data_IF_946339813844
#
_entry.id   IF_946339813844
#
_cell.length_a   1.000
_cell.length_b   1.000
_cell.length_c   1.000
_cell.angle_alpha   90.00
_cell.angle_beta   90.00
_cell.angle_gamma   90.00
#
_symmetry.space_group_name_H-M   'P 1'
#
loop_
_entity.id
_entity.type
_entity.pdbx_description
1 polymer ?
#
# COMPACT_ATOMS: atom_id res chain seq x y z
N UNK A 1 -0.84 -24.60 14.05
CA UNK A 1 -0.11 -23.98 13.89
C UNK A 1 -0.05 -23.04 12.77
N UNK A 2 -0.17 -23.91 11.58
CA UNK A 2 0.02 -23.05 10.23
C UNK A 2 -1.03 -22.28 10.12
N UNK A 3 -2.55 -22.50 10.60
CA UNK A 3 -3.13 -21.07 10.41
C UNK A 3 -2.48 -19.73 10.74
N UNK A 4 -2.30 -19.94 12.01
CA UNK A 4 -1.39 -18.54 12.47
C UNK A 4 -0.55 -18.47 11.79
N UNK A 5 0.35 -19.16 11.27
CA UNK A 5 1.35 -18.82 10.80
C UNK A 5 1.44 -18.03 8.85
N UNK A 6 0.21 -18.96 8.42
CA UNK A 6 -0.68 -17.85 7.36
C UNK A 6 -1.01 -16.54 7.30
N UNK A 7 -1.66 -16.77 8.75
CA UNK A 7 -2.07 -15.24 8.88
C UNK A 7 -1.34 -13.96 9.38
N UNK A 8 -0.26 -14.50 9.91
CA UNK A 8 1.08 -13.68 10.24
C UNK A 8 1.88 -13.42 8.64
N UNK A 9 2.00 -14.37 7.79
CA UNK A 9 2.42 -14.17 6.45
C UNK A 9 1.36 -12.91 5.22
N UNK A 10 0.13 -13.55 5.42
CA UNK A 10 -1.07 -12.82 5.05
C UNK A 10 -1.16 -11.23 5.53
N UNK A 11 -0.73 -10.64 6.51
CA UNK A 11 -0.84 -9.64 6.96
C UNK A 11 0.57 -8.60 6.86
N UNK A 12 1.46 -8.85 7.51
CA UNK A 12 2.86 -8.81 7.36
C UNK A 12 3.63 -9.00 6.22
N UNK A 13 3.09 -9.69 5.06
CA UNK A 13 3.84 -9.09 3.86
C UNK A 13 2.98 -7.87 2.98
N UNK A 14 1.99 -7.92 3.30
CA UNK A 14 1.55 -6.68 2.58
C UNK A 14 1.38 -5.19 3.03
N UNK A 15 1.59 -5.32 4.99
CA UNK A 15 2.57 -4.61 5.56
C UNK A 15 3.51 -4.18 5.23
N UNK A 16 4.29 -4.75 5.16
CA UNK A 16 5.90 -4.81 4.69
C UNK A 16 5.94 -3.90 2.89
N UNK A 17 4.83 -4.58 2.00
CA UNK A 17 5.08 -3.68 1.04
C UNK A 17 4.96 -1.97 1.58
N UNK A 18 3.69 -1.55 2.13
CA UNK A 18 3.44 -0.60 2.08
C UNK A 18 4.11 0.23 3.16
N UNK A 19 4.75 -0.25 3.77
CA UNK A 19 5.94 0.52 4.03
C UNK A 19 7.20 0.59 3.41
N UNK A 20 7.49 -0.16 2.74
CA UNK A 20 8.36 0.10 1.38
C UNK A 20 7.85 1.25 0.48
N UNK A 21 6.26 0.93 0.06
CA UNK A 21 6.11 2.03 -0.90
C UNK A 21 6.19 3.50 -0.25
N UNK A 22 5.46 3.90 0.93
CA UNK A 22 5.64 4.67 1.92
C UNK A 22 6.60 5.24 2.16
N UNK A 23 7.85 4.19 2.51
CA UNK A 23 9.12 5.21 2.84
C UNK A 23 9.36 5.24 1.41
N UNK A 24 9.85 5.19 0.09
CA UNK A 24 10.34 4.99 -1.16
C UNK A 24 9.65 6.19 -1.75
N UNK A 25 8.34 6.53 -1.33
CA UNK A 25 7.41 7.79 -1.69
C UNK A 25 8.21 9.54 -0.90
N UNK A 26 8.42 8.95 0.12
CA UNK A 26 8.55 10.01 1.63
C UNK A 26 10.07 10.31 1.27
N UNK A 27 10.99 9.44 0.23
CA UNK A 27 12.52 9.62 0.64
C UNK A 27 13.45 9.62 -1.02
N UNK A 28 12.69 10.71 -1.61
CA UNK A 28 12.62 11.16 -3.26
C UNK A 28 12.20 10.47 -4.75
N UNK A 29 11.35 9.33 -3.87
CA UNK A 29 10.44 8.47 -4.92
C UNK A 29 9.78 9.90 -5.34
N UNK A 30 8.76 10.22 -5.02
CA UNK A 30 8.04 11.13 -5.36
C UNK A 30 8.49 11.76 -6.71
N UNK A 31 9.08 12.65 -6.11
CA UNK A 31 10.18 13.29 -7.42
C UNK A 31 10.17 13.27 -8.61
N UNK A 32 11.09 11.75 -8.58
CA UNK A 32 11.82 10.36 -9.45
C UNK A 32 10.41 10.30 -9.83
N UNK A 33 9.17 9.57 -9.68
CA UNK A 33 8.02 9.52 -10.19
C UNK A 33 7.25 10.39 -11.29
N UNK A 34 7.54 11.61 -10.29
CA UNK A 34 6.89 12.56 -11.24
C UNK A 34 7.61 13.28 -12.29
N UNK A 35 9.07 12.80 -12.18
CA UNK A 35 9.66 13.03 -13.46
C UNK A 35 9.79 12.32 -14.72
N UNK A 36 9.61 10.69 -13.84
CA UNK A 36 8.98 9.93 -15.32
C UNK A 36 7.49 10.26 -15.41
N UNK A 37 6.76 10.31 -15.41
CA UNK A 37 5.22 10.76 -15.83
C UNK A 37 5.65 11.97 -16.60
N UNK A 38 6.08 12.94 -16.30
CA UNK A 38 6.41 14.15 -17.34
C UNK A 38 7.83 13.65 -18.67
N UNK A 39 8.43 12.65 -18.60
CA UNK A 39 9.31 12.07 -19.30
C UNK A 39 8.38 11.53 -20.52
N UNK A 40 7.04 10.62 -20.28
CA UNK A 40 6.52 10.05 -20.90
C UNK A 40 5.37 11.09 -21.67
N UNK A 41 5.21 12.50 -21.56
CA UNK A 41 4.51 13.41 -22.19
C UNK A 41 3.59 12.87 -21.21
N UNK A 42 2.90 12.40 -20.33
CA UNK A 42 1.51 12.22 -19.70
C UNK A 42 1.08 12.99 -17.91
N UNK A 43 0.16 13.37 -18.20
CA UNK A 43 -0.39 14.30 -16.71
C UNK A 43 -0.27 13.25 -15.65
N UNK A 44 -0.18 13.88 -14.77
CA UNK A 44 -0.26 12.90 -13.37
C UNK A 44 -1.58 13.17 -13.05
N UNK A 45 -1.94 12.07 -12.35
CA UNK A 45 -3.61 11.54 -12.55
C UNK A 45 -3.66 12.64 -10.71
N UNK A 46 -4.80 13.07 -10.77
CA UNK A 46 -5.29 14.07 -9.35
C UNK A 46 -5.00 13.10 -7.97
N UNK A 47 -5.61 12.04 -8.42
CA UNK A 47 -5.65 10.60 -7.55
C UNK A 47 -3.59 10.47 -6.78
N UNK A 48 -2.86 10.23 -7.80
CA UNK A 48 -1.64 9.84 -7.51
C UNK A 48 -0.89 11.69 -6.84
N UNK A 49 -1.44 12.27 -7.22
CA UNK A 49 -0.39 13.78 -6.86
C UNK A 49 -1.37 14.14 -5.32
N UNK A 50 -2.76 13.67 -4.93
CA UNK A 50 -3.38 13.61 -4.02
C UNK A 50 -2.42 12.45 -2.57
N UNK A 51 -1.75 11.00 -2.93
CA UNK A 51 -1.26 9.75 -2.44
C UNK A 51 0.03 10.93 -1.72
N UNK A 52 0.68 11.16 -3.03
CA UNK A 52 2.01 11.96 -3.19
C UNK A 52 1.69 13.25 -1.94
N UNK A 53 1.02 14.30 -2.33
CA UNK A 53 0.56 15.14 -0.90
C UNK A 53 0.64 14.72 0.26
N UNK A 54 -0.06 13.48 0.23
CA UNK A 54 -0.58 13.05 1.97
C UNK A 54 0.37 12.27 2.34
N UNK A 55 0.96 11.81 1.91
CA UNK A 55 1.90 10.39 2.10
C UNK A 55 2.23 9.91 3.51
N UNK A 56 2.81 11.06 4.24
CA UNK A 56 3.10 10.90 5.58
C UNK A 56 1.70 11.18 6.33
N UNK A 57 0.75 10.92 5.94
CA UNK A 57 -0.35 10.23 6.71
C UNK A 57 -0.80 8.89 6.72
N UNK A 58 -0.03 8.26 5.26
CA UNK A 58 -0.42 6.73 5.10
C UNK A 58 0.37 5.73 6.21
N UNK A 59 1.13 6.59 6.71
CA UNK A 59 1.45 5.60 8.11
C UNK A 59 0.40 4.65 8.71
N UNK A 60 -0.39 5.62 8.85
CA UNK A 60 -1.81 5.12 9.84
C UNK A 60 -2.30 3.80 9.05
N UNK A 61 -1.94 3.19 7.84
CA UNK A 61 -2.58 2.33 7.41
C UNK A 61 -1.42 1.03 7.66
N UNK A 62 -0.66 0.93 8.11
CA UNK A 62 0.48 0.24 8.50
C UNK A 62 0.19 -0.90 9.85
N UNK A 63 0.19 1.25 10.89
CA UNK A 63 -0.49 1.07 12.33
C UNK A 63 -1.58 0.17 12.62
N UNK A 64 -2.23 0.46 11.61
CA UNK A 64 -3.90 -0.12 11.93
C UNK A 64 -3.95 -1.89 11.10
N UNK A 65 -3.54 -2.28 10.52
CA UNK A 65 -3.46 -3.49 9.87
C UNK A 65 -2.77 -4.09 11.01
N UNK A 66 -1.64 -3.34 11.47
CA UNK A 66 -0.55 -4.37 12.88
C UNK A 66 -1.82 -4.72 14.43
N UNK A 67 -2.86 -3.37 14.36
CA UNK A 67 -3.44 -3.06 15.75
C UNK A 67 -4.55 -4.53 15.54
N UNK A 68 -5.27 -4.00 14.14
CA UNK A 68 -6.37 -5.38 13.88
C UNK A 68 -5.87 -6.58 13.77
N UNK A 69 -4.92 -7.19 13.79
CA UNK A 69 -4.06 -8.42 13.45
C UNK A 69 -3.58 -9.13 15.31
N UNK A 70 -3.40 -7.94 16.05
CA UNK A 70 -2.69 -8.09 17.30
C UNK A 70 -4.02 -8.36 17.96
N UNK A 71 -5.07 -7.96 17.98
CA UNK A 71 -6.40 -7.46 18.06
C UNK A 71 -7.30 -9.24 17.65
N UNK A 72 -6.95 -9.72 16.25
CA UNK A 72 -7.50 -10.80 16.12
C UNK A 72 -6.80 -12.39 16.84
N UNK A 73 -5.52 -12.13 16.51
CA UNK A 73 -4.85 -13.30 17.32
C UNK A 73 -5.24 -13.22 18.96
N UNK A 74 -5.19 -11.95 19.59
CA UNK A 74 -5.79 -11.92 21.05
C UNK A 74 -7.10 -12.51 21.26
N UNK A 75 -8.05 -12.03 20.36
CA UNK A 75 -9.74 -12.50 20.82
C UNK A 75 -10.09 -13.75 19.77
N UNK A 76 -9.19 -14.27 18.94
CA UNK A 76 -9.07 -15.46 18.41
C UNK A 76 -10.29 -15.15 16.96
N UNK A 77 -10.68 -14.56 17.16
CA UNK A 77 -11.74 -13.79 16.35
C UNK A 77 -11.31 -13.95 14.64
N UNK A 78 -12.09 -14.41 14.05
CA UNK A 78 -12.17 -14.89 12.16
C UNK A 78 -12.59 -13.58 11.50
N UNK A 79 -13.48 -13.00 12.03
CA UNK A 79 -13.70 -11.45 11.55
C UNK A 79 -12.44 -10.66 11.54
N UNK A 80 -11.85 -10.26 12.80
CA UNK A 80 -10.92 -9.43 12.82
C UNK A 80 -9.72 -9.67 11.81
N UNK A 81 -9.85 -10.87 11.85
CA UNK A 81 -8.54 -11.23 10.79
C UNK A 81 -9.02 -11.52 9.55
N UNK A 82 -10.05 -11.35 9.19
CA UNK A 82 -10.21 -11.05 7.22
C UNK A 82 -10.58 -9.97 7.25
N UNK A 83 -10.97 -8.69 8.13
CA UNK A 83 -10.74 -7.22 8.29
C UNK A 83 -8.98 -7.07 8.22
N UNK A 84 -8.56 -8.01 8.41
CA UNK A 84 -6.97 -7.28 9.08
C UNK A 84 -6.16 -6.98 7.63
N UNK A 85 -6.57 -8.77 7.17
CA UNK A 85 -6.01 -8.97 5.58
C UNK A 85 -6.74 -7.74 4.44
N UNK A 86 -8.18 -7.60 4.78
CA UNK A 86 -8.57 -7.30 3.68
C UNK A 86 -8.25 -5.27 3.65
N UNK A 87 -8.16 -5.15 4.82
CA UNK A 87 -7.65 -3.47 4.97
C UNK A 87 -6.08 -3.48 4.78
N UNK A 88 -5.48 -4.71 4.67
CA UNK A 88 -3.76 -4.43 4.59
C UNK A 88 -4.09 -4.67 3.06
N UNK A 89 -4.53 -5.46 2.30
CA UNK A 89 -4.53 -5.22 0.46
C UNK A 89 -4.97 -4.36 -0.03
N UNK A 90 -5.99 -3.78 0.81
CA UNK A 90 -6.58 -2.36 -0.03
C UNK A 90 -6.10 -1.50 -0.11
N UNK A 91 -4.83 -1.20 1.08
CA UNK A 91 -4.25 0.07 1.37
C UNK A 91 -2.87 -0.30 0.05
N UNK A 92 -2.20 -1.70 0.14
CA UNK A 92 -1.71 -1.64 -1.15
C UNK A 92 -2.03 -1.16 -2.23
N UNK A 93 -3.06 -1.78 -2.12
CA UNK A 93 -4.19 -1.42 -3.80
C UNK A 93 -3.89 0.02 -3.96
N UNK A 94 -4.42 0.75 -2.94
CA UNK A 94 -4.55 2.36 -3.17
C UNK A 94 -3.40 2.75 -2.97
N UNK A 95 -2.32 2.27 -2.37
CA UNK A 95 -0.52 3.00 -2.41
C UNK A 95 -0.15 2.51 -3.73
N UNK A 96 -0.33 1.67 -4.26
CA UNK A 96 -0.10 0.43 -5.53
C UNK A 96 -0.52 1.81 -6.97
N UNK A 97 -1.70 1.87 -6.81
CA UNK A 97 -2.46 2.57 -7.84
C UNK A 97 -2.09 3.85 -7.98
N UNK A 98 -1.37 4.34 -6.75
CA UNK A 98 -0.92 5.84 -7.30
C UNK A 98 0.26 5.89 -7.84
N UNK A 99 1.20 5.06 -8.00
CA UNK A 99 2.29 4.65 -8.77
C UNK A 99 2.15 4.26 -9.81
N UNK A 100 1.36 3.42 -10.23
CA UNK A 100 1.43 2.52 -11.55
C UNK A 100 0.32 3.51 -12.52
N UNK A 101 0.72 3.30 -13.43
CA UNK A 101 0.00 4.10 -14.22
C UNK A 101 -0.16 2.92 -15.81
N UNK A 102 -1.96 2.36 -15.31
CA UNK A 102 -1.89 1.03 -16.85
C UNK A 102 -1.91 1.60 -17.74
N UNK A 103 -2.00 2.50 -18.11
CA UNK A 103 -2.56 2.98 -19.83
C UNK A 103 -0.81 3.55 -20.40
N UNK A 104 0.33 3.77 -19.47
CA UNK A 104 1.58 3.73 -19.94
C UNK A 104 2.04 2.30 -20.45
N UNK A 105 1.73 1.51 -19.77
CA UNK A 105 2.29 -0.08 -20.47
C UNK A 105 1.49 -0.73 -21.36
N UNK A 106 -0.10 0.01 -22.11
CA UNK A 106 -0.84 -0.54 -23.21
C UNK A 106 0.36 0.57 -24.03
N UNK A 107 0.90 1.69 -24.05
CA UNK A 107 1.48 2.44 -25.38
C UNK A 107 2.75 1.51 -25.76
N UNK A 108 3.26 0.71 -24.29
CA UNK A 108 4.38 0.53 -24.77
C UNK A 108 4.86 -1.43 -25.53
N UNK A 109 3.38 -1.58 -25.69
CA UNK A 109 3.12 -2.99 -25.99
C UNK A 109 2.56 -3.11 -27.49
#
# INVERSE_FOLDING_TARGET
MFKKIFLVVAVLLPVAVQVTLIYTLQNGGTERFLEVWRAFGVQVPEYTQFVYRTIAAWWVGPLVCVTLWALALHRGSRGLAGTSVLVSVAIVAALGWSSYAPHLLVRLA
#
